data_IF_075173414534
#
_entry.id   IF_075173414534
#
_cell.length_a   1.000
_cell.length_b   1.000
_cell.length_c   1.000
_cell.angle_alpha   90.00
_cell.angle_beta   90.00
_cell.angle_gamma   90.00
#
_symmetry.space_group_name_H-M   'P 1'
#
loop_
_entity.id
_entity.type
_entity.pdbx_description
1 polymer ?
#
# COMPACT_ATOMS: atom_id res chain seq x y z
N UNK A 1 -11.55 15.41 -4.66
CA UNK A 1 -12.01 14.32 -3.98
C UNK A 1 -13.53 14.14 -3.78
N UNK A 2 -13.94 13.03 -4.37
CA UNK A 2 -15.69 13.24 -4.42
C UNK A 2 -16.68 13.41 -5.65
N UNK A 3 -16.40 12.69 -6.50
CA UNK A 3 -16.98 11.86 -7.69
C UNK A 3 -18.41 10.64 -7.21
N UNK A 4 -18.02 10.43 -6.40
CA UNK A 4 -18.19 8.86 -6.37
C UNK A 4 -18.96 8.96 -4.75
N UNK A 5 -20.47 8.13 -4.65
CA UNK A 5 -21.08 7.74 -3.59
C UNK A 5 -20.46 6.80 -2.66
N UNK A 6 -20.40 6.25 -0.97
CA UNK A 6 -19.89 5.53 -0.44
C UNK A 6 -20.19 4.14 -1.10
N UNK A 7 -21.40 4.17 -1.25
CA UNK A 7 -21.98 2.95 -2.26
C UNK A 7 -21.60 2.11 -3.32
N UNK A 8 -20.76 3.54 -4.29
CA UNK A 8 -20.24 3.09 -5.89
C UNK A 8 -18.83 3.06 -5.04
N UNK A 9 -18.07 3.58 -3.89
CA UNK A 9 -16.69 3.05 -3.42
C UNK A 9 -16.93 1.89 -3.25
N UNK A 10 -18.05 1.27 -2.17
CA UNK A 10 -17.42 0.16 -1.56
C UNK A 10 -17.99 -0.94 -2.98
N UNK A 11 -18.80 -0.62 -4.32
CA UNK A 11 -19.42 -1.24 -5.10
C UNK A 11 -17.71 -2.04 -5.64
N UNK A 12 -17.14 -0.62 -6.16
CA UNK A 12 -16.09 -0.99 -6.67
C UNK A 12 -14.72 -1.71 -6.09
N UNK A 13 -15.15 -1.36 -4.82
CA UNK A 13 -14.19 -2.25 -4.11
C UNK A 13 -14.35 -3.94 -3.97
N UNK A 14 -15.73 -4.47 -4.07
CA UNK A 14 -16.23 -5.36 -3.67
C UNK A 14 -16.19 -6.38 -5.49
N UNK A 15 -15.99 -5.06 -6.16
CA UNK A 15 -16.09 -5.57 -7.87
C UNK A 15 -14.29 -6.18 -8.14
N UNK A 16 -13.60 -5.22 -7.26
CA UNK A 16 -12.06 -5.34 -7.44
C UNK A 16 -11.93 -6.93 -6.76
N UNK A 17 -12.34 -7.16 -5.53
CA UNK A 17 -12.13 -8.11 -4.87
C UNK A 17 -12.82 -9.42 -5.24
N UNK A 18 -13.45 -9.14 -6.44
CA UNK A 18 -14.31 -10.60 -7.21
C UNK A 18 -12.84 -10.95 -7.97
N UNK A 19 -12.26 -9.77 -8.83
CA UNK A 19 -11.65 -9.93 -9.77
C UNK A 19 -10.79 -10.58 -9.24
N UNK A 20 -9.87 -10.27 -7.82
CA UNK A 20 -8.62 -11.11 -7.61
C UNK A 20 -8.86 -12.27 -7.07
N UNK A 21 -10.12 -12.44 -6.64
CA UNK A 21 -10.51 -13.92 -6.14
C UNK A 21 -10.61 -14.96 -7.20
N UNK A 22 -11.19 -14.44 -8.74
CA UNK A 22 -11.09 -15.24 -9.57
C UNK A 22 -9.45 -15.40 -10.17
N UNK A 23 -8.80 -14.53 -10.09
CA UNK A 23 -7.40 -14.56 -11.02
C UNK A 23 -6.85 -15.58 -10.18
N UNK A 24 -6.93 -15.47 -8.52
CA UNK A 24 -6.49 -16.60 -7.65
C UNK A 24 -6.75 -18.14 -7.69
N UNK A 25 -8.27 -17.86 -8.00
CA UNK A 25 -8.74 -19.36 -8.28
C UNK A 25 -8.93 -20.03 -7.31
N UNK A 26 -8.43 -21.39 -7.30
CA UNK A 26 -7.62 -22.89 -6.53
C UNK A 26 -6.61 -22.69 -6.47
N UNK A 27 -5.31 -21.27 -6.78
CA UNK A 27 -4.13 -21.49 -6.14
C UNK A 27 -3.75 -20.95 -5.08
N UNK A 28 -2.46 -21.40 -4.73
CA UNK A 28 -2.26 -20.83 -3.67
C UNK A 28 -1.60 -19.13 -3.36
N UNK A 29 -0.83 -19.04 -5.17
CA UNK A 29 -0.67 -17.91 -4.92
C UNK A 29 -0.94 -17.49 -6.39
N UNK A 30 -1.18 -16.27 -7.07
CA UNK A 30 -1.91 -15.41 -8.10
C UNK A 30 -1.00 -16.34 -9.59
N UNK A 31 0.54 -16.48 -9.36
CA UNK A 31 1.33 -17.31 -10.26
C UNK A 31 1.91 -18.44 -10.22
N UNK A 32 0.96 -19.16 -9.00
CA UNK A 32 1.49 -20.61 -9.28
C UNK A 32 1.58 -20.74 -7.35
N UNK A 33 2.40 -21.80 -7.16
CA UNK A 33 3.07 -22.63 -5.87
C UNK A 33 3.64 -22.02 -4.92
N UNK A 34 4.45 -20.56 -5.49
CA UNK A 34 5.16 -19.58 -5.09
C UNK A 34 4.49 -18.10 -4.79
N UNK A 35 4.90 -17.41 -4.26
CA UNK A 35 4.22 -15.80 -4.09
C UNK A 35 5.10 -15.11 -4.82
N UNK A 36 4.51 -14.51 -5.41
CA UNK A 36 5.04 -12.92 -6.48
C UNK A 36 4.90 -11.90 -5.77
N UNK A 37 5.99 -10.72 -6.90
CA UNK A 37 5.47 -9.83 -6.25
C UNK A 37 3.91 -8.81 -6.53
N UNK A 38 2.87 -9.70 -6.62
CA UNK A 38 1.41 -9.29 -7.17
C UNK A 38 0.87 -10.10 -6.17
N UNK A 39 1.25 -11.19 -5.11
CA UNK A 39 1.16 -11.70 -3.99
C UNK A 39 1.69 -10.55 -2.62
N UNK A 40 2.39 -10.08 -3.00
CA UNK A 40 2.99 -8.94 -1.81
C UNK A 40 2.29 -7.43 -1.86
N UNK A 41 1.90 -7.29 -3.23
CA UNK A 41 0.91 -5.84 -3.06
C UNK A 41 -0.56 -6.04 -2.98
N UNK A 42 -1.47 -7.55 -3.49
CA UNK A 42 -2.22 -7.99 -2.67
C UNK A 42 -2.55 -7.96 -1.37
N UNK A 43 -1.39 -8.36 -0.65
CA UNK A 43 -1.34 -8.99 0.45
C UNK A 43 -1.07 -7.25 1.59
N UNK A 44 -0.54 -6.56 1.29
CA UNK A 44 -0.41 -5.05 1.55
C UNK A 44 -1.79 -4.44 1.72
N UNK A 45 -2.73 -4.44 0.28
CA UNK A 45 -4.25 -3.77 0.08
C UNK A 45 -4.87 -4.56 1.29
N UNK A 46 -5.58 -6.14 1.01
CA UNK A 46 -5.96 -7.02 1.85
C UNK A 46 -5.78 -6.99 3.10
N UNK A 47 -4.58 -7.08 3.51
CA UNK A 47 -4.88 -6.93 4.64
C UNK A 47 -4.91 -5.80 5.78
N UNK A 48 -5.04 -4.36 5.07
CA UNK A 48 -6.01 -3.23 5.60
C UNK A 48 -7.66 -3.44 5.81
N UNK A 49 -7.91 -4.46 4.74
CA UNK A 49 -9.74 -4.33 4.91
C UNK A 49 -9.65 -5.57 5.73
N UNK A 50 -9.04 -6.85 6.11
CA UNK A 50 -9.42 -8.08 6.54
C UNK A 50 -8.93 -8.01 8.32
N UNK A 51 -8.36 -6.85 8.64
CA UNK A 51 -7.73 -6.71 9.83
C UNK A 51 -8.55 -5.45 10.55
N UNK A 52 -9.80 -5.19 9.87
CA UNK A 52 -10.30 -3.68 10.65
C UNK A 52 -11.26 -4.65 11.69
N UNK A 53 -11.00 -3.95 13.08
CA UNK A 53 -11.60 -4.48 14.29
C UNK A 53 -12.83 -4.93 13.50
N UNK A 54 -13.53 -6.38 14.17
CA UNK A 54 -14.65 -6.92 14.11
C UNK A 54 -15.96 -5.86 14.66
N UNK A 55 -15.54 -5.25 15.66
CA UNK A 55 -16.08 -4.10 16.30
C UNK A 55 -16.79 -2.66 15.29
N UNK A 56 -15.98 -2.73 14.25
CA UNK A 56 -15.54 -1.52 13.56
C UNK A 56 -17.11 -1.88 12.19
N UNK A 57 -17.92 -1.64 12.16
CA UNK A 57 -18.42 -1.65 10.92
C UNK A 57 -17.96 -1.49 9.35
N UNK A 58 -17.66 -2.47 8.47
CA UNK A 58 -17.07 -2.18 7.67
C UNK A 58 -17.42 -3.11 6.55
N UNK A 59 -18.16 -2.78 5.19
CA UNK A 59 -19.01 -3.66 4.64
C UNK A 59 -17.91 -4.86 3.46
N UNK A 60 -16.64 -4.12 2.91
CA UNK A 60 -15.97 -4.22 2.16
C UNK A 60 -15.23 -5.46 2.93
N UNK A 61 -15.06 -5.51 4.31
CA UNK A 61 -14.13 -6.39 5.49
C UNK A 61 -15.35 -7.78 5.47
N UNK A 62 -16.28 -7.66 5.39
CA UNK A 62 -17.54 -8.58 5.70
C UNK A 62 -17.73 -9.42 4.26
N UNK A 63 -18.04 -8.14 3.19
CA UNK A 63 -17.78 -9.14 2.11
C UNK A 63 -16.68 -10.01 1.59
N UNK A 64 -15.75 -9.52 1.61
CA UNK A 64 -14.43 -10.25 1.53
C UNK A 64 -14.39 -11.60 2.43
N UNK A 65 -14.64 -11.61 4.13
CA UNK A 65 -14.53 -13.16 4.65
C UNK A 65 -15.84 -13.81 4.44
N UNK A 66 -16.54 -13.55 3.62
CA UNK A 66 -17.84 -13.95 3.35
C UNK A 66 -18.18 -14.96 1.87
N UNK A 67 -17.70 -13.83 0.91
CA UNK A 67 -17.90 -14.25 -0.35
C UNK A 67 -16.24 -14.34 -1.28
N UNK A 68 -15.36 -13.95 -0.04
CA UNK A 68 -13.81 -14.27 -1.06
C UNK A 68 -12.97 -15.11 0.01
N UNK A 69 -13.33 -15.88 0.24
CA UNK A 69 -12.56 -17.45 1.80
C UNK A 69 -11.21 -17.55 0.36
N UNK A 70 -10.77 -17.84 -0.43
CA UNK A 70 -9.42 -17.93 -0.88
C UNK A 70 -8.55 -16.72 -0.98
N UNK A 71 -9.11 -15.48 -0.70
CA UNK A 71 -8.43 -14.60 -0.78
C UNK A 71 -8.12 -13.84 0.99
N UNK A 72 -8.97 -14.49 1.88
CA UNK A 72 -8.57 -14.58 3.23
C UNK A 72 -7.48 -15.59 3.37
N UNK A 73 -7.17 -16.81 2.68
CA UNK A 73 -6.12 -17.86 2.47
C UNK A 73 -5.14 -17.40 2.48
N UNK A 74 -4.89 -16.51 1.23
CA UNK A 74 -3.99 -16.15 0.75
C UNK A 74 -3.34 -14.28 1.92
N UNK A 75 -4.54 -13.83 2.25
CA UNK A 75 -3.70 -12.70 3.38
C UNK A 75 -3.13 -13.61 4.27
N UNK A 76 -3.84 -14.68 5.04
CA UNK A 76 -3.15 -15.28 6.62
C UNK A 76 -1.51 -16.06 5.55
N UNK A 77 -1.99 -16.35 4.84
CA UNK A 77 -0.54 -16.92 4.27
C UNK A 77 0.96 -16.25 4.17
N UNK A 78 0.42 -14.94 3.38
CA UNK A 78 1.33 -14.23 3.33
C UNK A 78 1.87 -13.41 4.70
N UNK A 79 0.64 -13.28 5.40
CA UNK A 79 1.21 -12.84 7.19
C UNK A 79 2.03 -13.92 7.51
N UNK A 80 1.65 -14.85 7.83
CA UNK A 80 2.36 -16.15 8.55
C UNK A 80 4.02 -16.08 7.88
N UNK A 81 4.11 -16.00 6.41
CA UNK A 81 5.60 -16.19 6.13
C UNK A 81 6.17 -14.94 6.48
N UNK A 82 5.88 -13.73 5.83
CA UNK A 82 6.43 -12.49 6.15
C UNK A 82 6.54 -11.52 7.23
N UNK A 83 5.65 -12.29 8.23
CA UNK A 83 5.56 -11.32 9.56
C UNK A 83 5.61 -12.32 11.03
N UNK A 84 6.60 -13.34 11.32
CA UNK A 84 6.31 -14.14 12.23
C UNK A 84 6.08 -13.48 13.01
N UNK A 85 6.48 -12.09 13.80
CA UNK A 85 6.02 -11.01 14.58
C UNK A 85 5.01 -10.48 14.66
N UNK A 86 3.89 -10.52 14.26
CA UNK A 86 2.94 -10.05 13.44
C UNK A 86 2.21 -9.30 15.23
N UNK A 87 1.63 -9.76 15.53
CA UNK A 87 1.12 -9.93 16.85
C UNK A 87 1.41 -8.60 18.04
N UNK A 88 3.26 -8.61 18.26
CA UNK A 88 3.84 -8.40 18.72
C UNK A 88 4.14 -6.46 17.69
N UNK A 89 4.36 -6.72 16.74
CA UNK A 89 4.37 -5.89 15.44
C UNK A 89 2.78 -4.67 15.81
N UNK A 90 1.89 -5.75 15.44
CA UNK A 90 0.58 -4.49 15.82
C UNK A 90 0.08 -4.70 17.46
N UNK A 91 0.40 -5.06 18.55
CA UNK A 91 0.66 -4.45 20.29
C UNK A 91 1.72 -3.21 20.44
N UNK A 92 2.43 -3.33 19.92
CA UNK A 92 4.02 -2.12 19.96
C UNK A 92 3.98 -1.15 18.99
N UNK A 93 3.68 -1.49 17.91
CA UNK A 93 3.62 -0.80 17.30
C UNK A 93 5.32 -0.42 16.53
N UNK A 94 5.72 -1.52 17.02
CA UNK A 94 7.12 -1.38 16.58
C UNK A 94 7.76 -2.30 15.25
N UNK A 95 7.68 -1.72 14.18
CA UNK A 95 7.98 -2.37 12.71
C UNK A 95 9.11 -3.22 12.80
N UNK A 96 9.86 -2.82 13.84
CA UNK A 96 10.92 -3.86 14.03
C UNK A 96 11.54 -4.60 15.32
N UNK A 97 10.58 -4.90 15.90
CA UNK A 97 10.29 -5.95 16.89
C UNK A 97 11.61 -7.25 16.83
N UNK A 98 11.85 -7.69 15.60
CA UNK A 98 12.66 -8.74 15.08
C UNK A 98 13.73 -8.29 15.21
N UNK A 99 14.37 -6.50 15.07
CA UNK A 99 16.01 -6.20 15.18
C UNK A 99 16.06 -6.10 16.78
N UNK A 100 17.54 -6.43 16.66
CA UNK A 100 18.07 -6.46 18.36
C UNK A 100 17.91 -4.41 18.75
N UNK A 101 17.16 -4.26 19.51
CA UNK A 101 16.74 -3.14 19.96
C UNK A 101 18.16 -2.26 20.62
N UNK A 102 19.00 -1.18 20.24
CA UNK A 102 20.07 -0.55 20.80
C UNK A 102 19.41 -0.31 22.47
N UNK A 103 20.33 -1.07 23.27
CA UNK A 103 20.76 -1.36 25.03
C UNK A 103 19.93 0.12 25.18
N UNK A 104 18.75 -0.11 25.95
CA UNK A 104 18.69 1.64 26.57
C UNK A 104 19.17 1.65 28.01
N UNK A 105 20.37 2.51 27.85
CA UNK A 105 21.04 3.25 28.98
C UNK A 105 20.15 3.02 30.31
N UNK A 106 20.03 2.62 31.14
CA UNK A 106 19.51 3.11 32.50
C UNK A 106 20.67 4.29 32.67
N UNK A 107 20.29 5.70 32.98
CA UNK A 107 20.80 6.74 33.18
C UNK A 107 21.13 6.31 34.85
N UNK A 108 21.82 6.13 35.76
CA UNK A 108 22.39 6.27 37.06
C UNK A 108 22.93 7.67 36.95
N UNK A 109 22.19 8.79 37.88
CA UNK A 109 22.83 9.95 38.44
C UNK A 109 24.15 10.17 38.14
N UNK A 110 25.55 10.56 37.67
CA UNK A 110 26.72 10.28 38.23
C UNK A 110 27.76 11.26 37.63
N UNK A 111 27.16 12.59 37.83
CA UNK A 111 28.25 13.44 37.69
C UNK A 111 29.64 13.02 37.25
N UNK A 112 30.07 14.56 36.16
CA UNK A 112 30.95 14.70 35.43
C UNK A 112 31.61 15.39 33.91
N UNK A 113 31.84 16.30 33.99
CA UNK A 113 31.98 17.27 32.96
C UNK A 113 33.20 16.94 32.06
N UNK A 114 32.69 16.82 31.06
CA UNK A 114 33.89 18.07 29.94
C UNK A 114 32.95 18.08 28.98
N UNK A 115 32.74 19.08 27.91
CA UNK A 115 32.50 19.72 26.99
C UNK A 115 33.27 19.58 25.21
N UNK A 116 33.00 19.39 24.12
CA UNK A 116 32.69 19.52 22.66
C UNK A 116 31.90 19.39 21.91
N UNK A 117 31.10 20.47 21.67
CA UNK A 117 30.67 21.27 20.25
C UNK A 117 30.35 20.20 19.31
N UNK A 118 28.84 19.95 19.62
CA UNK A 118 27.58 20.55 18.65
C UNK A 118 27.85 20.28 17.06
N UNK A 119 26.97 19.45 16.51
CA UNK A 119 26.29 19.84 15.45
C UNK A 119 25.08 18.86 15.73
N UNK A 120 24.04 19.52 15.60
CA UNK A 120 22.75 18.90 15.59
C UNK A 120 21.99 19.33 14.86
N UNK A 121 21.76 18.54 13.68
CA UNK A 121 20.23 17.93 13.02
C UNK A 121 19.73 19.26 12.51
N UNK A 122 19.73 19.55 11.21
CA UNK A 122 18.02 19.77 10.10
C UNK A 122 18.22 18.67 8.96
N UNK A 123 17.15 17.21 9.55
CA UNK A 123 16.59 17.32 8.50
C UNK A 123 14.88 17.66 8.42
N UNK A 124 14.36 18.29 7.75
CA UNK A 124 12.87 18.84 7.40
C UNK A 124 12.49 18.28 6.96
N UNK A 125 11.66 17.58 7.66
CA UNK A 125 10.03 17.42 6.74
C UNK A 125 9.32 18.10 5.97
N UNK A 126 8.59 17.45 4.87
CA UNK A 126 7.41 17.65 3.88
C UNK A 126 8.03 18.96 2.80
N UNK A 127 8.03 18.72 1.98
CA UNK A 127 6.63 19.07 0.45
C UNK A 127 7.04 18.28 -0.83
N UNK A 128 6.32 18.35 -2.08
CA UNK A 128 6.44 17.48 -3.16
C UNK A 128 6.15 16.22 -3.29
N UNK A 129 4.93 16.10 -3.52
CA UNK A 129 4.57 14.96 -4.19
C UNK A 129 3.32 15.23 -4.82
N UNK A 130 3.86 16.64 -5.57
CA UNK A 130 2.66 17.11 -6.55
C UNK A 130 3.09 18.27 -7.52
N UNK A 131 3.84 17.39 -8.10
CA UNK A 131 4.35 18.30 -9.78
C UNK A 131 5.04 17.76 -10.41
N UNK A 132 4.79 16.40 -10.81
CA UNK A 132 5.46 15.21 -11.79
C UNK A 132 4.52 14.82 -12.72
N UNK A 133 3.16 15.55 -12.56
CA UNK A 133 2.13 15.01 -13.65
C UNK A 133 2.13 16.10 -14.40
N UNK A 134 2.75 16.88 -14.79
CA UNK A 134 2.08 18.35 -15.85
C UNK A 134 3.15 18.01 -17.00
N UNK A 135 4.08 17.54 -16.86
CA UNK A 135 5.23 17.56 -18.32
C UNK A 135 4.60 16.30 -19.53
N UNK A 136 4.02 15.55 -19.48
CA UNK A 136 3.76 14.49 -20.35
C UNK A 136 2.38 14.75 -20.84
N UNK A 137 1.31 15.79 -20.48
CA UNK A 137 -0.11 15.93 -20.95
C UNK A 137 0.40 16.77 -22.42
N UNK A 138 1.55 18.06 -22.38
CA UNK A 138 1.71 18.54 -23.08
C UNK A 138 2.47 18.23 -24.51
N UNK A 139 2.86 16.98 -24.62
CA UNK A 139 3.21 16.16 -25.29
C UNK A 139 2.73 15.52 -26.58
N UNK A 140 1.47 14.89 -25.74
CA UNK A 140 0.45 14.38 -27.22
C UNK A 140 0.00 15.16 -27.47
N UNK A 141 -0.56 16.07 -27.10
CA UNK A 141 -1.61 17.29 -27.54
C UNK A 141 -1.19 18.11 -28.96
N UNK A 142 0.45 17.69 -28.75
CA UNK A 142 1.35 18.78 -30.28
C UNK A 142 1.09 17.47 -31.48
N UNK A 143 1.37 15.86 -30.92
CA UNK A 143 1.05 15.16 -32.09
C UNK A 143 -0.31 15.08 -33.04
N UNK A 144 -1.80 15.04 -32.35
CA UNK A 144 -2.64 15.18 -33.06
C UNK A 144 -2.85 16.08 -33.84
N UNK A 145 -2.56 17.56 -33.61
CA UNK A 145 -2.54 18.87 -34.41
C UNK A 145 -2.27 18.59 -35.95
N UNK A 146 -0.97 18.15 -35.86
CA UNK A 146 -0.46 17.89 -37.18
C UNK A 146 -0.99 16.77 -38.18
N UNK A 147 -1.49 16.42 -37.55
CA UNK A 147 -2.08 14.73 -38.53
C UNK A 147 -3.48 15.08 -38.98
N UNK A 148 -3.90 16.33 -38.02
CA UNK A 148 -5.32 17.00 -39.21
C UNK A 148 -4.99 18.33 -40.02
N UNK A 149 -3.93 18.75 -39.99
CA UNK A 149 -4.15 19.97 -40.83
C UNK A 149 -3.80 19.25 -42.26
N UNK A 150 -2.52 18.07 -42.20
CA UNK A 150 -2.19 17.80 -43.50
C UNK A 150 -3.23 16.56 -44.44
N UNK A 151 -4.34 16.23 -44.11
CA UNK A 151 -4.83 15.44 -44.55
C UNK A 151 -5.99 16.48 -45.24
N UNK A 152 -6.49 17.74 -44.89
CA UNK A 152 -7.00 18.62 -45.83
C UNK A 152 -6.26 19.28 -47.07
N UNK A 153 -4.98 19.24 -47.76
CA UNK A 153 -4.49 19.65 -48.31
C UNK A 153 -3.96 18.52 -49.61
N UNK A 154 -4.64 17.45 -49.25
CA UNK A 154 -4.31 15.94 -50.25
C UNK A 154 -5.89 15.78 -50.53
N UNK A 155 -6.70 16.53 -50.21
CA UNK A 155 -8.45 16.82 -50.55
C UNK A 155 -9.05 17.33 -51.33
N UNK A 156 -8.21 17.78 -53.01
CA UNK A 156 -8.94 18.87 -53.86
C UNK A 156 -8.72 19.26 -55.13
#
# INVERSE_FOLDING_TARGET
MGVHTPEEINQFGQEDLRVLKDMLADKPFFFGDEPTNLDVVVFAHLAQIYFIDKEVSYPLRDYMTEHCPNLVGLVNRMKERCFPDWDEICTTLDLNSHLPKPVEETKEEGKGKEEKETEKEKEPEDKDIEKEKTDEKEKDKAKEKESEENKEKEGK
#
